data_IF_372380053613
#
_entry.id   IF_372380053613
#
_cell.length_a   1.000
_cell.length_b   1.000
_cell.length_c   1.000
_cell.angle_alpha   90.00
_cell.angle_beta   90.00
_cell.angle_gamma   90.00
#
_symmetry.space_group_name_H-M   'P 1'
#
loop_
_entity.id
_entity.type
_entity.pdbx_description
1 polymer ?
#
# COMPACT_ATOMS: atom_id res chain seq x y z
N UNK A 1 13.08 1.15 -73.76
CA UNK A 1 11.89 0.23 -74.68
C UNK A 1 10.71 0.67 -73.15
N UNK A 2 9.70 1.64 -73.69
CA UNK A 2 8.33 1.62 -73.88
C UNK A 2 7.40 0.21 -73.51
N UNK A 3 6.32 0.54 -72.87
CA UNK A 3 5.58 -0.07 -72.01
C UNK A 3 4.63 0.72 -71.16
N UNK A 4 4.29 1.94 -71.60
CA UNK A 4 2.60 2.37 -71.55
C UNK A 4 1.56 1.45 -71.56
N UNK A 5 0.69 1.50 -70.46
CA UNK A 5 0.18 2.87 -69.78
C UNK A 5 -1.13 2.20 -69.25
N UNK A 6 -1.97 2.96 -68.57
CA UNK A 6 -3.14 2.98 -67.88
C UNK A 6 -4.32 2.26 -66.85
N UNK A 7 -5.06 3.09 -66.54
CA UNK A 7 -5.84 4.17 -65.74
C UNK A 7 -6.52 4.15 -64.47
N UNK A 8 -6.08 5.07 -63.21
CA UNK A 8 -6.44 5.55 -62.37
C UNK A 8 -8.70 5.56 -62.33
N UNK A 9 -9.37 5.36 -61.15
CA UNK A 9 -10.88 5.60 -60.52
C UNK A 9 -10.56 5.97 -59.19
N UNK A 10 -10.66 7.32 -59.02
CA UNK A 10 -10.62 7.92 -57.83
C UNK A 10 -12.39 7.46 -56.88
N UNK A 11 -12.14 8.20 -55.50
CA UNK A 11 -13.30 8.60 -55.15
C UNK A 11 -14.43 6.91 -54.73
N UNK A 12 -15.66 7.70 -53.61
CA UNK A 12 -15.39 8.12 -52.23
C UNK A 12 -16.74 7.76 -51.12
N UNK A 13 -16.24 7.94 -50.14
CA UNK A 13 -17.23 7.76 -48.95
C UNK A 13 -18.91 7.17 -49.17
N UNK A 14 -19.54 7.16 -48.13
CA UNK A 14 -20.15 6.90 -46.91
C UNK A 14 -20.12 5.75 -46.12
N UNK A 15 -21.22 6.60 -44.77
CA UNK A 15 -21.77 6.25 -43.59
C UNK A 15 -22.69 4.92 -43.40
N UNK A 16 -22.18 4.05 -42.62
CA UNK A 16 -23.60 4.00 -41.78
C UNK A 16 -23.22 3.77 -40.31
N UNK A 17 -23.53 4.82 -39.84
CA UNK A 17 -24.22 5.13 -38.13
C UNK A 17 -24.96 4.14 -38.05
N UNK A 18 -24.58 3.15 -37.04
CA UNK A 18 -25.44 2.08 -36.75
C UNK A 18 -26.05 2.67 -35.00
N UNK A 19 -27.65 3.01 -34.61
CA UNK A 19 -27.85 3.56 -33.92
C UNK A 19 -27.78 2.25 -32.42
N UNK A 20 -27.38 2.77 -31.48
CA UNK A 20 -27.36 2.60 -30.04
C UNK A 20 -28.14 0.87 -29.58
N UNK A 21 -27.14 0.16 -29.61
CA UNK A 21 -27.24 -0.87 -28.66
C UNK A 21 -26.83 -0.64 -27.58
N UNK A 22 -26.96 0.21 -26.49
CA UNK A 22 -26.38 0.31 -24.88
C UNK A 22 -26.31 -0.91 -24.81
N UNK A 23 -25.98 -2.18 -24.49
CA UNK A 23 -25.42 -3.88 -23.81
C UNK A 23 -25.16 -3.20 -22.46
N UNK A 24 -25.49 -3.69 -21.49
CA UNK A 24 -25.89 -3.44 -20.00
C UNK A 24 -23.97 -3.48 -20.21
N UNK A 25 -23.22 -2.83 -19.50
CA UNK A 25 -22.00 -2.40 -19.47
C UNK A 25 -21.52 -3.90 -18.64
N UNK A 26 -21.34 -4.75 -19.29
CA UNK A 26 -20.57 -5.79 -18.54
C UNK A 26 -18.73 -5.00 -17.93
N UNK A 27 -19.38 -4.58 -17.12
CA UNK A 27 -18.08 -4.11 -16.00
C UNK A 27 -16.89 -4.41 -16.37
N UNK A 28 -16.07 -3.81 -17.20
CA UNK A 28 -14.94 -5.13 -17.45
C UNK A 28 -14.22 -4.78 -16.31
N UNK A 29 -13.54 -5.74 -15.90
CA UNK A 29 -12.65 -5.96 -15.00
C UNK A 29 -11.58 -5.42 -14.97
N UNK A 30 -11.12 -4.60 -14.30
CA UNK A 30 -10.12 -3.47 -14.82
C UNK A 30 -8.82 -4.48 -14.43
N UNK A 31 -7.24 -3.87 -15.51
CA UNK A 31 -6.39 -4.54 -14.99
C UNK A 31 -5.90 -4.90 -13.74
N UNK A 32 -6.15 -4.02 -12.41
CA UNK A 32 -6.28 -3.82 -11.50
C UNK A 32 -6.81 -5.25 -10.61
N UNK A 33 -8.76 -5.08 -10.82
CA UNK A 33 -9.19 -6.39 -10.18
C UNK A 33 -9.15 -7.36 -10.66
N UNK A 34 -8.13 -7.57 -11.34
CA UNK A 34 -7.83 -9.01 -12.32
C UNK A 34 -6.83 -9.23 -11.57
N UNK A 35 -5.72 -8.79 -11.16
CA UNK A 35 -4.35 -8.83 -11.37
C UNK A 35 -5.05 -9.22 -9.15
N UNK A 36 -5.72 -8.39 -8.36
CA UNK A 36 -6.42 -8.47 -7.02
C UNK A 36 -7.14 -10.26 -7.07
N UNK A 37 -7.64 -10.60 -7.85
CA UNK A 37 -8.13 -11.55 -8.00
C UNK A 37 -7.92 -13.10 -8.24
N UNK A 38 -6.39 -12.64 -9.16
CA UNK A 38 -5.32 -13.85 -9.26
C UNK A 38 -4.40 -13.88 -8.22
N UNK A 39 -4.39 -12.90 -7.28
CA UNK A 39 -3.28 -12.89 -5.87
C UNK A 39 -4.61 -13.71 -4.91
N UNK A 40 -5.19 -13.57 -4.62
CA UNK A 40 -6.90 -14.27 -4.29
C UNK A 40 -6.57 -15.35 -4.02
N UNK A 41 -6.88 -16.20 -5.87
CA UNK A 41 -6.96 -17.22 -5.77
C UNK A 41 -5.91 -17.84 -5.25
N UNK A 42 -4.92 -17.50 -5.63
CA UNK A 42 -3.11 -18.18 -5.73
C UNK A 42 -2.74 -18.34 -4.41
N UNK A 43 -3.36 -17.04 -3.30
CA UNK A 43 -3.16 -17.60 -2.06
C UNK A 43 -4.09 -18.57 -0.85
N UNK A 44 -5.08 -18.41 -1.86
CA UNK A 44 -6.42 -19.49 -1.20
C UNK A 44 -5.94 -21.74 -1.80
N UNK A 45 -5.36 -21.05 -3.12
CA UNK A 45 -4.50 -22.57 -3.03
C UNK A 45 -3.32 -23.07 -2.99
N UNK A 46 -2.34 -21.60 -2.55
CA UNK A 46 -1.29 -22.02 -1.34
C UNK A 46 -2.35 -22.24 -0.41
N UNK A 47 -2.56 -22.46 0.36
CA UNK A 47 -3.58 -22.57 1.91
C UNK A 47 -4.09 -24.06 2.13
N UNK A 48 -4.17 -24.68 1.00
CA UNK A 48 -4.15 -26.19 0.63
C UNK A 48 -3.20 -26.98 -0.24
N UNK A 49 -2.33 -26.55 -0.84
CA UNK A 49 -1.47 -27.22 -2.09
C UNK A 49 -0.11 -26.95 -1.12
N UNK A 50 0.09 -26.07 0.17
CA UNK A 50 1.71 -25.30 0.25
C UNK A 50 2.77 -25.28 -1.18
N UNK A 51 2.31 -24.19 -1.89
CA UNK A 51 3.16 -24.17 -2.97
C UNK A 51 4.04 -23.08 -2.56
N UNK A 52 4.02 -21.85 -1.99
CA UNK A 52 4.83 -21.41 -1.34
C UNK A 52 5.45 -21.17 -0.29
N UNK A 53 6.48 -20.45 0.11
CA UNK A 53 7.45 -20.74 1.41
C UNK A 53 6.64 -19.77 2.20
N UNK A 54 6.84 -19.45 3.13
CA UNK A 54 6.05 -18.37 4.41
C UNK A 54 6.74 -17.17 3.92
N UNK A 55 7.63 -16.95 3.26
CA UNK A 55 8.47 -15.69 2.81
C UNK A 55 7.68 -15.28 1.26
N UNK A 56 7.14 -15.81 0.15
CA UNK A 56 6.61 -15.82 -0.54
C UNK A 56 5.46 -15.46 -0.64
N UNK A 57 4.69 -16.47 0.46
CA UNK A 57 3.16 -16.25 1.06
C UNK A 57 2.79 -14.47 1.35
N UNK A 58 3.79 -14.13 2.35
CA UNK A 58 3.91 -12.92 3.27
C UNK A 58 3.41 -12.01 1.81
N UNK A 59 4.66 -11.82 0.62
CA UNK A 59 5.04 -11.33 0.03
C UNK A 59 3.82 -11.09 -1.27
N UNK A 60 3.60 -11.92 -1.38
CA UNK A 60 2.17 -12.10 -2.16
C UNK A 60 0.63 -11.75 -0.88
N UNK A 61 0.28 -11.94 -0.04
CA UNK A 61 -0.33 -11.10 0.55
C UNK A 61 -0.24 -9.62 0.43
N UNK A 62 1.14 -9.24 0.65
CA UNK A 62 1.40 -7.54 -0.05
C UNK A 62 1.22 -7.09 -0.80
N UNK A 63 1.41 -7.97 -1.82
CA UNK A 63 1.11 -7.25 -3.27
C UNK A 63 -0.63 -7.25 -3.39
N UNK A 64 -1.50 -8.42 -2.79
CA UNK A 64 -2.62 -8.20 -2.94
C UNK A 64 -3.59 -7.41 -2.11
N UNK A 65 -2.67 -6.85 -1.05
CA UNK A 65 -3.29 -5.76 -0.23
C UNK A 65 -3.00 -4.51 -1.16
N UNK A 66 -1.63 -4.13 -1.74
CA UNK A 66 -1.55 -3.15 -2.56
C UNK A 66 -2.30 -3.02 -3.99
N UNK A 67 -2.90 -4.24 -4.88
CA UNK A 67 -3.78 -3.88 -5.77
C UNK A 67 -5.12 -3.81 -5.48
N UNK A 68 -5.77 -4.31 -3.85
CA UNK A 68 -6.64 -4.00 -3.09
C UNK A 68 -6.44 -2.74 -2.61
N UNK A 69 -5.28 -1.92 -2.47
CA UNK A 69 -5.23 -0.07 -2.39
C UNK A 69 -5.29 0.41 -3.51
N UNK A 70 -4.91 0.02 -4.45
CA UNK A 70 -5.15 0.73 -5.93
C UNK A 70 -6.74 0.65 -5.90
N UNK A 71 -7.24 -0.08 -6.17
CA UNK A 71 -8.65 -0.23 -6.24
C UNK A 71 -9.48 0.36 -5.94
N UNK A 72 -9.20 0.98 -4.34
CA UNK A 72 -10.02 1.74 -3.57
C UNK A 72 -9.63 2.98 -3.76
N UNK A 73 -8.88 3.37 -3.91
CA UNK A 73 -8.21 4.65 -4.02
C UNK A 73 -8.67 5.29 -5.48
N UNK A 74 -8.72 4.48 -6.51
CA UNK A 74 -9.10 4.63 -7.88
C UNK A 74 -11.03 4.74 -7.49
N UNK A 75 -11.74 5.06 -6.23
CA UNK A 75 -12.81 5.16 -6.22
C UNK A 75 -13.86 4.09 -6.15
N UNK A 76 -13.42 2.48 -6.37
CA UNK A 76 -14.41 1.59 -6.42
C UNK A 76 -14.58 0.97 -5.05
N UNK A 77 -15.94 0.35 -5.09
CA UNK A 77 -16.64 0.09 -4.02
C UNK A 77 -15.82 -1.54 -3.13
N UNK A 78 -16.05 -1.05 -1.71
CA UNK A 78 -15.63 -2.66 -0.95
C UNK A 78 -16.22 -3.12 -1.39
N UNK A 79 -17.65 -3.63 -1.41
CA UNK A 79 -18.72 -4.58 -1.61
C UNK A 79 -17.79 -5.04 -3.21
N UNK A 80 -18.03 -4.77 -4.07
CA UNK A 80 -17.39 -4.99 -5.03
C UNK A 80 -16.23 -5.94 -5.72
N UNK A 81 -15.38 -5.60 -4.00
CA UNK A 81 -14.10 -6.17 -3.92
C UNK A 81 -14.34 -7.65 -2.89
N UNK A 82 -14.93 -7.41 -2.34
CA UNK A 82 -15.62 -8.41 -1.22
C UNK A 82 -15.90 -9.90 -2.35
N UNK A 83 -16.97 -8.60 -3.25
CA UNK A 83 -17.56 -10.35 -4.34
C UNK A 83 -16.43 -10.46 -5.00
N UNK A 84 -15.51 -10.01 -5.56
CA UNK A 84 -14.25 -10.29 -6.31
C UNK A 84 -13.33 -11.23 -6.10
N UNK A 85 -13.24 -10.93 -4.14
CA UNK A 85 -12.34 -11.96 -3.58
C UNK A 85 -13.39 -13.96 -2.93
N UNK A 86 -14.27 -13.16 -3.05
CA UNK A 86 -15.47 -14.66 -2.82
C UNK A 86 -15.52 -14.99 -4.24
N UNK A 87 -15.70 -14.88 -5.50
CA UNK A 87 -15.87 -15.86 -6.57
C UNK A 87 -14.11 -16.18 -6.83
N UNK A 88 -13.45 -14.97 -6.52
CA UNK A 88 -11.60 -16.00 -6.50
C UNK A 88 -11.53 -17.55 -5.69
N UNK A 89 -12.14 -17.03 -4.51
CA UNK A 89 -11.85 -18.42 -3.31
C UNK A 89 -12.88 -19.02 -4.13
N UNK A 90 -13.51 -19.23 -4.59
CA UNK A 90 -14.74 -19.99 -4.79
C UNK A 90 -14.51 -21.04 -6.25
N UNK A 91 -13.78 -20.18 -7.20
CA UNK A 91 -13.47 -20.60 -8.26
C UNK A 91 -12.37 -21.45 -8.61
N UNK A 92 -11.41 -21.64 -7.33
CA UNK A 92 -10.34 -22.44 -7.54
C UNK A 92 -10.70 -23.38 -6.44
N UNK A 93 -11.70 -23.27 -5.30
CA UNK A 93 -11.83 -24.37 -4.32
C UNK A 93 -11.67 -25.65 -4.46
N UNK A 94 -11.81 -26.61 -5.78
CA UNK A 94 -11.80 -28.00 -6.53
C UNK A 94 -11.25 -28.29 -6.70
N UNK A 95 -10.00 -27.06 -7.60
CA UNK A 95 -9.13 -27.13 -8.41
C UNK A 95 -7.92 -28.01 -7.79
N UNK A 96 -7.51 -28.70 -8.71
CA UNK A 96 -6.11 -29.69 -8.06
C UNK A 96 -4.89 -29.19 -7.76
N UNK A 97 -4.24 -29.56 -6.97
CA UNK A 97 -2.88 -29.09 -6.67
C UNK A 97 -2.11 -29.40 -7.60
N UNK A 98 -2.11 -30.21 -8.65
CA UNK A 98 -1.54 -30.99 -9.91
C UNK A 98 -1.71 -30.18 -11.61
N UNK A 99 -2.90 -29.20 -10.94
CA UNK A 99 -3.38 -28.44 -12.06
C UNK A 99 -2.13 -28.21 -13.17
N UNK A 100 -1.66 -28.28 -13.96
CA UNK A 100 -0.89 -27.23 -14.80
C UNK A 100 -0.99 -25.95 -14.66
N UNK A 101 -2.10 -25.35 -14.90
CA UNK A 101 -2.33 -23.80 -15.34
C UNK A 101 -1.73 -23.06 -13.59
N UNK A 102 -2.17 -23.74 -12.63
CA UNK A 102 -1.70 -23.76 -10.39
C UNK A 102 -0.15 -23.71 -11.10
N UNK A 103 0.50 -24.90 -11.32
CA UNK A 103 2.06 -24.80 -11.65
C UNK A 103 2.61 -24.02 -12.05
N UNK A 104 1.58 -23.57 -13.30
CA UNK A 104 2.74 -22.59 -14.30
C UNK A 104 2.08 -20.89 -13.42
N UNK A 105 1.22 -20.86 -12.83
CA UNK A 105 1.60 -19.82 -12.14
C UNK A 105 1.88 -19.45 -10.82
N UNK A 106 2.28 -20.41 -10.28
CA UNK A 106 3.42 -20.44 -9.06
C UNK A 106 4.46 -20.42 -9.67
N UNK A 107 5.27 -20.77 -10.53
CA UNK A 107 6.31 -20.53 -10.67
C UNK A 107 6.97 -19.56 -11.16
N UNK A 108 5.30 -18.46 -12.16
CA UNK A 108 5.31 -16.85 -12.25
C UNK A 108 5.78 -16.01 -10.86
N UNK A 109 4.87 -16.07 -9.94
CA UNK A 109 4.74 -15.56 -8.74
C UNK A 109 6.36 -16.12 -8.13
N UNK A 110 7.01 -16.95 -7.69
CA UNK A 110 8.21 -17.05 -7.79
C UNK A 110 9.19 -16.36 -8.07
N UNK A 111 8.90 -16.37 -9.68
CA UNK A 111 10.47 -15.61 -10.44
C UNK A 111 9.81 -14.24 -10.06
N UNK A 112 8.44 -13.71 -9.96
CA UNK A 112 8.37 -12.54 -9.36
C UNK A 112 8.81 -11.92 -8.28
N UNK A 113 8.55 -12.94 -7.22
CA UNK A 113 9.11 -12.43 -5.47
C UNK A 113 11.06 -12.43 -5.84
N UNK A 114 11.49 -14.04 -6.34
CA UNK A 114 13.02 -13.31 -6.88
C UNK A 114 13.13 -12.33 -6.95
N UNK A 115 12.44 -11.62 -8.27
CA UNK A 115 12.81 -10.56 -9.05
C UNK A 115 12.66 -9.09 -8.25
N UNK A 116 11.38 -9.17 -7.18
CA UNK A 116 11.43 -8.19 -6.50
C UNK A 116 12.24 -8.38 -5.00
N UNK A 117 12.50 -9.37 -4.44
CA UNK A 117 13.66 -9.16 -3.55
C UNK A 117 14.68 -8.50 -4.05
N UNK A 118 15.11 -8.47 -4.74
CA UNK A 118 16.47 -7.69 -5.39
C UNK A 118 16.61 -6.18 -5.15
N UNK A 119 14.72 -5.69 -5.25
CA UNK A 119 14.88 -3.89 -4.90
C UNK A 119 15.59 -3.95 -3.39
N UNK A 120 16.44 -3.44 -3.44
CA UNK A 120 16.61 -2.29 -2.00
C UNK A 120 15.39 -1.71 -1.20
N UNK A 121 15.29 -0.79 -2.23
CA UNK A 121 14.09 0.75 -1.85
C UNK A 121 13.14 0.06 -2.82
N UNK A 122 11.93 0.17 -2.07
CA UNK A 122 10.68 0.13 -3.10
C UNK A 122 9.96 1.13 -2.65
N UNK A 123 8.89 1.86 -3.60
CA UNK A 123 8.00 2.59 -3.13
C UNK A 123 6.47 2.00 -3.44
N UNK A 124 5.26 2.57 -2.10
CA UNK A 124 4.45 2.51 -2.15
C UNK A 124 3.00 2.81 -2.63
N UNK A 125 2.49 3.68 -2.92
CA UNK A 125 1.86 4.49 -3.22
C UNK A 125 0.58 4.74 -2.26
N UNK A 126 0.51 6.51 -2.38
CA UNK A 126 -1.12 6.80 -1.74
C UNK A 126 -1.97 7.66 -2.94
N UNK A 127 -2.57 8.54 -2.48
CA UNK A 127 -2.99 9.04 -3.00
C UNK A 127 -2.10 10.44 -3.33
N UNK A 128 -1.92 10.94 -2.34
CA UNK A 128 -0.54 12.20 -2.28
C UNK A 128 0.69 12.27 -1.96
N UNK A 129 0.91 10.71 -0.96
CA UNK A 129 2.63 10.32 -0.81
C UNK A 129 2.72 8.90 -1.20
N UNK A 130 3.73 8.66 -1.23
CA UNK A 130 4.22 7.80 -0.79
C UNK A 130 4.92 6.81 0.06
N UNK A 131 4.71 5.72 0.41
CA UNK A 131 6.03 4.96 1.42
C UNK A 131 7.04 4.57 0.80
N UNK A 132 7.58 4.99 1.16
CA UNK A 132 8.86 4.06 0.97
C UNK A 132 9.42 3.53 1.88
N UNK A 133 9.43 1.96 1.40
CA UNK A 133 10.50 0.98 2.07
C UNK A 133 11.28 0.81 1.62
N UNK A 134 13.00 0.32 2.95
CA UNK A 134 14.00 -0.03 2.08
C UNK A 134 14.53 -0.98 3.24
N UNK A 135 15.61 -1.97 2.53
CA UNK A 135 16.69 -3.15 3.11
C UNK A 135 17.51 -2.49 2.34
N UNK A 136 18.14 -1.36 2.53
CA UNK A 136 19.51 -1.13 2.35
C UNK A 136 20.69 -0.90 3.82
N UNK A 137 19.67 -0.84 4.66
CA UNK A 137 20.40 -0.79 5.61
C UNK A 137 21.01 0.75 6.28
N UNK A 138 21.14 1.45 5.39
CA UNK A 138 21.36 2.89 6.15
C UNK A 138 20.89 3.12 7.81
N UNK A 139 19.96 3.11 8.08
CA UNK A 139 19.13 3.23 9.04
C UNK A 139 18.66 2.18 9.63
N UNK A 140 17.63 2.31 11.05
CA UNK A 140 16.75 0.84 11.27
C UNK A 140 15.34 1.50 10.60
N UNK A 141 15.20 2.61 9.77
CA UNK A 141 14.17 2.43 8.93
C UNK A 141 13.95 1.41 8.06
N UNK A 142 12.30 1.18 8.18
CA UNK A 142 12.17 -0.02 7.27
C UNK A 142 11.26 0.32 6.39
N UNK A 143 10.13 1.03 6.81
CA UNK A 143 8.99 1.89 5.85
C UNK A 143 8.61 3.33 6.52
N UNK A 144 8.80 4.79 6.06
CA UNK A 144 8.50 5.36 5.91
C UNK A 144 8.00 6.33 5.11
N UNK A 145 6.97 7.28 5.84
CA UNK A 145 6.96 8.86 4.78
C UNK A 145 7.71 10.03 5.35
N UNK A 146 8.27 10.87 4.24
CA UNK A 146 8.38 12.09 4.62
C UNK A 146 7.45 13.18 5.47
N UNK A 147 7.27 13.89 5.88
CA UNK A 147 5.70 14.92 6.64
C UNK A 147 6.49 16.15 6.23
N UNK A 148 7.63 16.31 5.31
CA UNK A 148 8.01 17.52 5.58
C UNK A 148 8.50 18.53 6.53
N UNK A 149 9.51 19.89 6.91
CA UNK A 149 9.96 20.25 8.08
C UNK A 149 10.92 19.54 8.75
N UNK A 150 11.64 18.27 8.34
CA UNK A 150 12.63 17.39 9.09
C UNK A 150 11.47 15.86 9.45
N UNK A 151 10.28 15.97 9.50
CA UNK A 151 9.62 15.18 10.00
C UNK A 151 9.77 13.49 8.97
N UNK A 152 10.24 12.84 9.65
CA UNK A 152 9.85 11.20 9.41
C UNK A 152 8.66 10.50 10.44
N UNK A 153 7.65 9.38 9.56
CA UNK A 153 7.03 9.11 10.42
C UNK A 153 7.23 7.48 9.57
N UNK A 154 6.88 6.25 10.13
CA UNK A 154 6.77 4.93 9.83
C UNK A 154 6.89 4.04 10.58
N UNK A 155 7.98 3.03 9.99
CA UNK A 155 8.54 1.68 10.78
C UNK A 155 9.64 1.73 11.27
N UNK A 156 9.80 1.45 12.48
CA UNK A 156 11.75 1.47 12.71
C UNK A 156 12.06 -0.01 13.34
N UNK A 157 13.00 -0.52 13.41
CA UNK A 157 13.05 -1.77 14.08
C UNK A 157 13.40 -1.00 15.37
N UNK A 158 12.76 -1.90 16.43
CA UNK A 158 12.75 -2.23 17.69
C UNK A 158 13.04 -3.22 18.73
N UNK A 159 13.61 -3.87 19.35
CA UNK A 159 14.12 -5.02 19.76
C UNK A 159 13.20 -6.28 19.71
N UNK A 160 11.94 -5.95 20.28
CA UNK A 160 10.45 -6.68 20.03
C UNK A 160 9.46 -6.72 18.53
N UNK A 161 10.44 -6.24 17.55
CA UNK A 161 9.86 -6.55 16.06
C UNK A 161 9.75 -5.05 15.25
N UNK A 162 8.99 -4.52 14.57
CA UNK A 162 8.91 -3.14 13.90
C UNK A 162 7.73 -2.30 14.73
N UNK A 163 7.83 -1.20 15.58
CA UNK A 163 7.26 -0.37 16.07
C UNK A 163 6.84 0.76 15.20
N UNK A 164 5.77 1.93 14.81
CA UNK A 164 5.29 2.61 14.09
C UNK A 164 6.02 3.66 14.93
N UNK A 165 6.83 4.39 14.46
CA UNK A 165 6.99 6.22 15.46
C UNK A 165 7.08 7.05 14.43
N UNK A 166 7.75 8.42 14.59
CA UNK A 166 7.68 9.57 14.57
C UNK A 166 9.03 10.16 15.07
N UNK A 167 9.65 10.85 13.84
CA UNK A 167 11.26 11.87 14.17
C UNK A 167 10.94 12.86 13.47
N UNK A 168 11.42 13.74 14.71
CA UNK A 168 11.45 15.29 14.27
C UNK A 168 12.53 16.00 14.88
N UNK A 169 13.00 17.05 14.24
CA UNK A 169 14.20 17.72 14.52
C UNK A 169 14.13 18.60 16.17
N UNK A 170 13.09 18.49 16.38
CA UNK A 170 12.77 19.10 17.81
C UNK A 170 12.88 18.33 18.79
N UNK A 171 14.28 18.64 20.14
CA UNK A 171 14.16 17.35 21.31
C UNK A 171 13.13 18.24 22.25
N UNK A 172 12.55 18.79 22.04
CA UNK A 172 12.03 19.08 23.19
C UNK A 172 10.37 19.25 23.76
N UNK A 173 9.79 17.45 22.60
CA UNK A 173 8.91 17.09 22.89
C UNK A 173 8.24 16.49 24.22
N UNK A 174 7.09 16.75 25.15
CA UNK A 174 6.52 16.07 26.04
C UNK A 174 5.94 15.15 26.13
N UNK A 175 5.01 15.49 25.27
CA UNK A 175 4.16 13.97 24.66
C UNK A 175 3.89 13.93 23.41
N UNK A 176 3.13 12.90 23.04
CA UNK A 176 2.72 12.58 21.45
C UNK A 176 1.57 11.89 21.38
N UNK A 177 0.45 11.66 20.74
CA UNK A 177 -0.82 11.25 20.12
C UNK A 177 -0.57 11.03 19.28
N UNK A 178 -1.16 9.63 18.51
CA UNK A 178 -1.70 9.33 17.09
C UNK A 178 -3.34 9.67 17.41
N UNK A 179 -3.97 9.68 16.38
CA UNK A 179 -5.58 9.79 16.28
C UNK A 179 -5.90 8.82 14.89
N UNK A 180 -6.56 7.69 15.22
CA UNK A 180 -7.03 6.87 13.87
C UNK A 180 -8.24 6.94 13.99
N UNK A 181 -8.81 6.78 12.80
CA UNK A 181 -10.15 6.94 12.36
C UNK A 181 -10.94 5.90 13.07
N UNK A 182 -12.25 5.76 13.97
CA UNK A 182 -12.91 4.21 13.68
C UNK A 182 -13.99 4.53 12.91
N UNK A 183 -13.98 3.85 12.17
CA UNK A 183 -14.69 3.38 10.87
C UNK A 183 -16.41 2.98 11.90
N UNK A 184 -16.29 2.54 12.85
CA UNK A 184 -17.77 2.01 13.30
C UNK A 184 -17.98 3.57 14.04
N UNK A 185 -17.46 4.44 14.16
CA UNK A 185 -18.16 6.17 14.29
C UNK A 185 -18.57 6.78 13.46
N UNK A 186 -17.56 7.07 12.39
CA UNK A 186 -17.59 8.12 11.29
C UNK A 186 -17.68 7.65 9.84
N UNK A 187 -17.22 6.10 9.77
CA UNK A 187 -17.71 5.29 8.86
C UNK A 187 -16.46 5.31 8.15
N UNK A 188 -16.04 4.70 6.69
CA UNK A 188 -15.02 4.47 5.73
C UNK A 188 -14.62 6.00 5.09
N UNK A 189 -13.29 6.20 5.42
CA UNK A 189 -12.85 7.32 4.06
C UNK A 189 -13.72 7.09 3.25
N UNK A 190 -13.64 8.12 2.09
CA UNK A 190 -13.16 8.82 0.64
C UNK A 190 -11.62 9.17 0.12
N UNK A 191 -11.79 8.59 -0.90
CA UNK A 191 -10.33 9.40 -1.73
C UNK A 191 -10.43 10.84 -0.95
N UNK A 192 -8.91 10.63 -0.32
CA UNK A 192 -8.34 11.67 0.28
C UNK A 192 -7.38 13.00 -0.65
N UNK A 193 -7.04 13.52 -1.40
CA UNK A 193 -6.15 14.08 -2.07
C UNK A 193 -5.91 15.36 -1.62
N UNK A 194 -6.53 15.89 -0.31
CA UNK A 194 -5.70 16.97 0.89
C UNK A 194 -5.10 16.97 1.82
N UNK A 195 -5.23 15.26 2.05
CA UNK A 195 -4.30 15.21 3.34
C UNK A 195 -5.10 15.30 4.77
N UNK A 196 -6.61 15.59 4.50
CA UNK A 196 -7.63 15.76 5.65
C UNK A 196 -7.39 14.78 6.92
N UNK A 197 -6.90 14.81 8.19
CA UNK A 197 -7.21 13.97 9.33
C UNK A 197 -8.37 13.55 9.56
N UNK A 198 -8.98 12.57 10.16
CA UNK A 198 -10.51 12.04 10.47
C UNK A 198 -10.06 13.30 11.56
N UNK A 199 -12.15 13.09 11.92
CA UNK A 199 -12.67 13.86 12.76
C UNK A 199 -12.01 13.17 14.58
N UNK A 200 -11.49 14.23 14.85
CA UNK A 200 -10.63 13.54 16.34
C UNK A 200 -12.16 13.27 17.60
N UNK A 201 -13.38 13.46 16.90
CA UNK A 201 -14.65 12.81 17.81
C UNK A 201 -14.68 11.30 17.43
N UNK A 202 -14.50 10.87 16.11
CA UNK A 202 -14.65 9.63 16.05
C UNK A 202 -13.46 8.73 16.02
N UNK A 203 -12.16 9.30 16.17
CA UNK A 203 -10.97 8.65 15.89
C UNK A 203 -11.10 7.92 17.19
N UNK A 204 -9.98 6.77 17.46
CA UNK A 204 -9.07 6.58 18.35
C UNK A 204 -7.93 7.30 19.05
N UNK A 205 -7.68 7.31 20.05
CA UNK A 205 -6.47 8.10 20.52
C UNK A 205 -5.43 7.43 20.71
N UNK A 206 -3.96 7.30 20.88
CA UNK A 206 -2.85 6.49 21.68
C UNK A 206 -1.72 7.21 21.67
N UNK A 207 -1.47 7.27 23.07
CA UNK A 207 -0.32 7.61 23.58
C UNK A 207 1.24 7.22 23.26
N UNK A 208 2.24 8.26 23.15
CA UNK A 208 3.62 7.49 22.75
C UNK A 208 3.83 6.33 24.13
N UNK A 209 4.65 5.89 23.88
CA UNK A 209 4.72 4.78 24.75
C UNK A 209 6.56 5.11 25.15
N UNK A 210 7.83 5.63 23.99
CA UNK A 210 8.78 6.10 24.75
C UNK A 210 9.39 6.75 23.58
N UNK A 211 10.57 7.86 24.35
CA UNK A 211 11.11 8.74 22.95
C UNK A 211 12.82 8.26 23.25
N UNK A 212 13.30 8.40 22.40
CA UNK A 212 14.55 7.73 21.69
C UNK A 212 15.25 9.32 21.33
N UNK A 213 16.51 9.14 21.21
CA UNK A 213 17.23 9.58 19.88
C UNK A 213 17.02 9.64 18.74
N UNK A 214 16.82 10.51 17.99
CA UNK A 214 16.76 9.96 16.41
C UNK A 214 17.67 9.23 15.87
N UNK A 215 17.47 8.59 14.77
CA UNK A 215 18.35 7.41 14.02
C UNK A 215 18.08 7.76 12.64
N UNK A 216 17.56 8.54 11.87
CA UNK A 216 17.95 8.69 10.15
C UNK A 216 19.29 9.16 10.00
N UNK A 217 19.40 8.43 9.09
CA UNK A 217 21.03 8.37 8.56
C UNK A 217 20.85 9.08 7.39
N UNK A 218 21.58 9.92 6.20
CA UNK A 218 21.64 10.25 5.56
C UNK A 218 22.25 9.16 4.49
N UNK A 219 23.57 8.86 4.73
CA UNK A 219 24.11 7.45 4.30
C UNK A 219 24.69 6.41 5.47
N UNK A 220 25.21 5.44 4.95
CA UNK A 220 25.69 4.18 6.13
C UNK A 220 26.61 4.74 7.11
N UNK A 221 27.36 5.74 6.18
CA UNK A 221 28.56 6.65 7.17
C UNK A 221 28.43 8.34 7.88
N UNK A 222 27.05 8.17 7.46
CA UNK A 222 26.74 10.05 8.17
C UNK A 222 26.60 9.86 9.81
N UNK A 223 26.88 10.37 10.14
CA UNK A 223 26.35 10.76 11.70
C UNK A 223 24.44 10.79 11.56
N UNK A 224 24.31 10.36 12.19
CA UNK A 224 22.63 10.60 12.83
C UNK A 224 22.34 12.06 12.41
N UNK A 225 21.02 12.41 12.33
CA UNK A 225 19.81 13.19 12.39
C UNK A 225 20.15 14.15 13.66
N UNK A 226 20.21 15.05 14.23
CA UNK A 226 19.63 15.60 15.52
C UNK A 226 18.02 15.57 15.55
N UNK A 227 17.82 15.21 16.48
CA UNK A 227 16.42 14.96 17.06
C UNK A 227 15.65 14.09 17.82
N UNK A 228 14.92 13.95 18.10
CA UNK A 228 13.93 12.58 18.85
C UNK A 228 13.05 11.72 18.13
N UNK A 229 13.43 10.68 18.50
CA UNK A 229 12.33 9.71 17.69
C UNK A 229 11.50 9.26 18.95
N UNK A 230 10.00 9.43 18.38
CA UNK A 230 8.58 9.42 19.37
C UNK A 230 8.42 7.78 18.90
N UNK A 231 8.31 6.84 19.57
CA UNK A 231 7.80 5.50 19.82
C UNK A 231 6.42 5.05 20.41
N UNK A 232 5.33 4.65 19.16
CA UNK A 232 3.84 3.98 19.97
C UNK A 232 3.93 2.28 19.98
N UNK A 233 3.15 2.53 20.85
CA UNK A 233 2.79 1.03 21.18
C UNK A 233 2.91 -0.27 19.71
N UNK A 234 3.20 -1.52 19.69
CA UNK A 234 2.82 -2.60 19.10
C UNK A 234 1.13 -2.73 18.84
N UNK A 235 0.35 -2.01 19.38
CA UNK A 235 -1.37 -1.94 19.33
C UNK A 235 -1.25 -0.85 18.18
N UNK A 236 -0.82 0.31 18.48
CA UNK A 236 -0.41 1.43 17.22
C UNK A 236 -0.47 0.62 15.91
N UNK A 237 0.82 0.43 15.70
CA UNK A 237 1.16 -0.62 14.38
C UNK A 237 -0.07 -1.26 14.11
N UNK A 238 -0.29 -2.48 14.73
CA UNK A 238 -1.32 -3.21 14.18
C UNK A 238 -2.32 -1.99 13.88
N UNK A 239 -3.07 -1.39 14.36
CA UNK A 239 -4.19 -0.45 13.97
C UNK A 239 -3.85 0.14 12.79
N UNK A 240 -2.44 0.73 12.83
CA UNK A 240 -2.06 1.44 11.37
C UNK A 240 -2.22 0.86 9.86
N UNK A 241 -1.78 -0.50 10.40
CA UNK A 241 -1.68 -1.65 9.05
C UNK A 241 -3.26 -2.38 8.77
N UNK A 242 -4.17 -1.89 9.56
CA UNK A 242 -5.40 -2.06 8.84
C UNK A 242 -6.11 -0.67 8.58
N UNK A 243 -5.44 0.19 8.43
CA UNK A 243 -6.57 1.28 8.09
C UNK A 243 -7.21 1.08 6.66
N UNK A 244 -8.02 1.78 6.09
CA UNK A 244 -8.18 2.28 5.11
C UNK A 244 -7.37 2.55 4.05
N UNK A 245 -7.27 2.31 3.22
CA UNK A 245 -6.16 2.87 2.24
C UNK A 245 -6.72 4.08 1.58
N UNK A 246 -7.44 4.64 1.56
CA UNK A 246 -7.95 5.95 1.25
C UNK A 246 -7.94 6.77 2.59
N UNK A 247 -7.42 6.43 3.68
CA UNK A 247 -7.05 7.26 5.00
C UNK A 247 -6.39 8.50 4.86
N UNK A 248 -6.21 9.12 5.87
CA UNK A 248 -4.71 10.03 6.31
C UNK A 248 -5.37 9.51 7.84
N UNK A 249 -3.95 9.37 8.97
CA UNK A 249 -3.83 9.80 10.55
C UNK A 249 -3.28 10.57 11.28
N UNK A 250 -3.84 11.45 12.17
CA UNK A 250 -2.62 12.68 12.80
C UNK A 250 -2.23 12.48 13.93
N UNK A 251 -0.89 12.68 13.95
CA UNK A 251 0.38 12.34 14.75
C UNK A 251 0.32 14.07 15.40
N UNK A 252 0.15 14.18 16.82
CA UNK A 252 0.12 15.76 17.33
C UNK A 252 1.13 15.35 18.38
N UNK A 253 1.99 16.32 18.72
CA UNK A 253 2.94 16.18 19.44
C UNK A 253 2.82 17.81 20.54
N UNK A 254 3.35 18.00 21.55
CA UNK A 254 3.03 18.52 22.65
C UNK A 254 4.43 19.03 23.00
N UNK A 255 4.98 20.27 23.26
CA UNK A 255 6.37 20.98 23.66
C UNK A 255 5.97 20.44 25.24
N UNK A 256 7.27 20.49 26.23
CA UNK A 256 7.36 20.57 27.22
C UNK A 256 6.80 22.50 27.72
N UNK A 257 6.92 22.99 26.79
CA UNK A 257 6.21 24.53 26.73
C UNK A 257 4.62 24.54 26.59
N UNK A 258 4.21 23.27 25.74
CA UNK A 258 3.05 23.56 25.57
C UNK A 258 2.46 23.70 23.85
N UNK A 259 3.14 23.71 23.47
CA UNK A 259 3.47 23.84 22.00
C UNK A 259 2.76 23.18 20.91
N UNK A 260 2.01 22.84 20.18
CA UNK A 260 1.62 22.02 19.68
C UNK A 260 1.88 22.19 17.87
N UNK A 261 2.30 20.67 17.78
CA UNK A 261 2.83 20.55 16.32
C UNK A 261 1.91 19.27 16.06
N UNK A 262 1.18 19.38 14.63
CA UNK A 262 0.50 18.12 13.86
C UNK A 262 0.89 17.61 12.51
N UNK A 263 0.92 16.68 12.65
CA UNK A 263 1.48 16.27 11.30
C UNK A 263 0.70 15.60 10.68
N UNK A 264 0.08 15.10 9.52
CA UNK A 264 -0.55 14.01 8.39
C UNK A 264 -0.10 12.95 8.13
N UNK A 265 0.05 12.01 8.04
CA UNK A 265 0.66 10.78 7.57
C UNK A 265 -0.77 9.82 6.59
N UNK A 266 -0.30 9.57 5.21
CA UNK A 266 -1.14 9.06 4.77
C UNK A 266 -1.12 7.38 4.88
N UNK A 267 -2.50 7.05 4.50
CA UNK A 267 -2.21 5.19 4.83
C UNK A 267 -1.77 4.66 3.25
N UNK A 268 -2.32 5.36 2.63
CA UNK A 268 -2.08 4.60 0.79
C UNK A 268 -1.90 3.00 1.21
N UNK A 269 -0.61 2.41 0.60
CA UNK A 269 -0.16 1.27 0.51
C UNK A 269 0.40 0.59 1.83
N UNK A 270 0.40 1.34 3.51
CA UNK A 270 1.09 1.11 4.39
C UNK A 270 1.28 -0.36 4.97
N UNK A 271 0.59 -1.23 4.42
CA UNK A 271 0.57 -2.42 4.87
C UNK A 271 1.81 -3.47 3.81
N UNK A 272 1.78 -3.35 2.87
CA UNK A 272 2.51 -3.67 1.75
C UNK A 272 4.24 -2.79 2.28
N UNK A 273 4.08 -1.94 2.58
CA UNK A 273 5.45 -0.78 2.47
C UNK A 273 5.84 -1.88 4.39
N UNK A 274 5.14 -2.04 4.61
CA UNK A 274 5.16 -2.81 6.31
C UNK A 274 5.88 -4.45 5.72
N UNK A 275 4.79 -5.07 5.34
CA UNK A 275 5.17 -6.21 4.83
C UNK A 275 6.62 -6.50 4.47
N UNK A 276 6.42 -5.60 3.67
CA UNK A 276 8.21 -5.42 2.37
C UNK A 276 9.55 -5.15 2.37
N UNK A 277 9.41 -3.83 4.10
CA UNK A 277 10.10 -3.59 4.57
C UNK A 277 10.60 -4.15 5.79
N UNK A 278 9.59 -5.09 6.61
CA UNK A 278 10.40 -6.37 7.69
C UNK A 278 10.72 -7.66 6.73
N UNK A 279 10.87 -7.82 5.77
CA UNK A 279 11.50 -8.68 4.79
C UNK A 279 13.18 -8.62 5.15
N UNK A 280 13.33 -9.90 6.07
CA UNK A 280 15.19 -9.55 6.02
C UNK A 280 15.70 -10.70 5.13
#
# INVERSE_FOLDING_TARGET
>A
MLGMAKYKILALLALLALPFVTSPTNAQVSGEERVFAERVAMLTIDGRCNLFTPQQRRALNAFMMQARGSILRAGNDIERLNLIAYQSRNGVASKSCSDPQIIGEAARIKRAYSAWRMQMIAEFPGTSRSWTASRAGVDNWRAWQELGQGARAGFVFAPNGLVFGIEVPTQNIGTARVYLRDARRIGLPRANTNLVPPARSGSNVYNATAFAPAQSKETVHSATRSGVLVIFSNEVTRAIIALDPRDCFEIELVSREGRISRYVVEVGDVIAAFALGAEV
#
